data_IF_824446129991
#
_entry.id   IF_824446129991
#
_cell.length_a   1.000
_cell.length_b   1.000
_cell.length_c   1.000
_cell.angle_alpha   90.00
_cell.angle_beta   90.00
_cell.angle_gamma   90.00
#
_symmetry.space_group_name_H-M   'P 1'
#
loop_
_entity.id
_entity.type
_entity.pdbx_description
1 polymer ?
#
# COMPACT_ATOMS: atom_id res chain seq x y z
N UNK A 1 6.79 -22.64 8.12
CA UNK A 1 7.26 -21.22 8.26
C UNK A 1 7.13 -20.27 7.10
N UNK A 2 7.45 -21.05 6.23
CA UNK A 2 7.62 -20.11 4.75
C UNK A 2 6.94 -19.32 3.75
N UNK A 3 5.47 -20.01 4.52
CA UNK A 3 4.74 -19.65 3.17
C UNK A 3 4.05 -18.18 2.89
N UNK A 4 3.99 -17.52 3.91
CA UNK A 4 3.02 -16.02 3.85
C UNK A 4 3.58 -14.82 3.45
N UNK A 5 5.24 -14.72 3.62
CA UNK A 5 6.06 -14.11 2.91
C UNK A 5 5.65 -13.55 1.89
N UNK A 6 5.69 -14.44 0.78
CA UNK A 6 5.25 -13.47 -0.87
C UNK A 6 4.16 -12.66 -1.10
N UNK A 7 3.28 -12.86 0.17
CA UNK A 7 1.88 -11.55 0.37
C UNK A 7 1.97 -10.18 0.98
N UNK A 8 2.62 -10.97 1.93
CA UNK A 8 2.91 -9.63 3.37
C UNK A 8 3.58 -8.65 2.72
N UNK A 9 5.57 -9.12 2.48
CA UNK A 9 6.36 -8.10 1.70
C UNK A 9 5.62 -6.74 0.86
N UNK A 10 5.33 -7.54 -0.34
CA UNK A 10 4.50 -6.98 -1.20
C UNK A 10 3.54 -6.12 -1.11
N UNK A 11 2.70 -6.91 -0.34
CA UNK A 11 1.11 -5.43 0.64
C UNK A 11 2.05 -4.34 1.46
N UNK A 12 2.85 -4.81 2.18
CA UNK A 12 3.65 -3.95 3.10
C UNK A 12 4.27 -2.77 1.99
N UNK A 13 5.16 -2.83 0.73
CA UNK A 13 5.40 -2.29 0.01
C UNK A 13 4.80 -1.22 -0.75
N UNK A 14 3.36 -1.88 -1.40
CA UNK A 14 2.27 -1.38 -2.05
C UNK A 14 1.51 -0.44 -1.17
N UNK A 15 1.35 -1.07 0.42
CA UNK A 15 0.57 -0.09 1.40
C UNK A 15 1.41 1.60 1.71
N UNK A 16 2.67 1.54 2.21
CA UNK A 16 3.80 2.37 1.96
C UNK A 16 3.76 3.41 0.80
N UNK A 17 3.77 2.86 -0.32
CA UNK A 17 3.83 3.81 -1.75
C UNK A 17 2.52 4.30 -1.74
N UNK A 18 1.54 3.54 -1.76
CA UNK A 18 0.41 4.23 -1.81
C UNK A 18 -0.15 5.08 -0.92
N UNK A 19 0.47 5.39 0.90
CA UNK A 19 0.11 6.12 1.32
C UNK A 19 0.93 7.51 1.34
N UNK A 20 2.26 7.20 0.98
CA UNK A 20 3.36 8.31 -0.15
C UNK A 20 2.62 9.06 -0.93
N UNK A 21 2.00 8.31 -1.91
CA UNK A 21 1.72 8.64 -2.96
C UNK A 21 -0.12 9.45 -2.55
N UNK A 22 -0.38 9.16 -1.98
CA UNK A 22 -1.87 9.88 -1.30
C UNK A 22 -1.68 11.08 -0.55
N UNK A 23 -0.81 11.06 0.16
CA UNK A 23 -0.24 12.38 0.73
C UNK A 23 0.68 13.40 -0.58
N UNK A 24 1.01 12.93 -1.10
CA UNK A 24 1.82 13.72 -2.32
C UNK A 24 0.52 14.30 -3.42
N UNK A 25 -0.27 13.62 -3.31
CA UNK A 25 -1.69 13.66 -4.65
C UNK A 25 -2.54 14.84 -3.78
N UNK A 26 -2.97 14.43 -2.38
CA UNK A 26 -3.59 15.55 -1.11
C UNK A 26 -2.68 16.90 -0.76
N UNK A 27 -1.41 17.15 -1.34
CA UNK A 27 -0.67 18.21 -1.22
C UNK A 27 -0.20 18.01 0.26
N UNK A 28 -0.40 17.13 1.31
CA UNK A 28 -0.19 17.25 2.36
C UNK A 28 1.71 17.06 2.40
N UNK A 29 2.14 16.17 1.47
CA UNK A 29 4.05 15.61 1.24
C UNK A 29 4.10 16.77 0.02
N UNK A 30 5.22 17.97 0.48
CA UNK A 30 4.89 18.62 -0.79
C UNK A 30 6.86 18.56 -1.12
N UNK A 31 6.95 19.35 -2.06
CA UNK A 31 8.40 19.50 -2.53
C UNK A 31 8.80 18.62 -3.74
N UNK A 32 7.46 17.61 -4.02
CA UNK A 32 7.70 16.96 -5.38
C UNK A 32 7.00 17.34 -6.34
N UNK A 33 7.52 17.22 -7.79
CA UNK A 33 6.20 16.84 -8.95
C UNK A 33 5.31 16.28 -8.86
N UNK A 34 5.19 15.15 -7.61
CA UNK A 34 3.62 14.62 -7.50
C UNK A 34 2.83 15.19 -6.41
N UNK A 35 3.01 16.52 -6.22
CA UNK A 35 2.74 17.41 -4.75
C UNK A 35 1.21 17.81 -5.94
N UNK A 36 -0.14 17.88 -4.78
CA UNK A 36 -1.57 18.55 -5.61
C UNK A 36 -1.52 18.08 -6.60
N UNK A 37 -1.12 16.90 -7.13
CA UNK A 37 -1.74 16.36 -8.38
C UNK A 37 -2.87 15.59 -8.43
N UNK A 38 -4.14 15.41 -9.11
CA UNK A 38 -5.33 14.32 -9.20
C UNK A 38 -4.75 13.03 -9.33
N UNK A 39 -3.73 13.08 -10.20
CA UNK A 39 -3.67 11.68 -10.48
C UNK A 39 -2.98 10.78 -9.21
N UNK A 40 -2.03 11.88 -8.85
CA UNK A 40 -1.64 10.72 -7.50
C UNK A 40 -2.44 10.70 -6.41
N UNK A 41 -3.16 11.91 -5.98
CA UNK A 41 -4.65 11.69 -5.22
C UNK A 41 -5.43 10.84 -6.03
N UNK A 42 -5.48 9.78 -6.73
CA UNK A 42 -6.44 8.28 -7.24
C UNK A 42 -5.04 7.41 -7.11
N UNK A 43 -3.95 7.37 -7.69
CA UNK A 43 -3.43 6.27 -7.37
C UNK A 43 -3.12 5.93 -5.90
N UNK A 44 -2.98 6.74 -5.30
CA UNK A 44 -2.16 6.29 -3.86
C UNK A 44 -3.05 5.23 -3.23
N UNK A 45 -4.48 5.95 -3.05
CA UNK A 45 -5.40 5.48 -2.56
C UNK A 45 -5.48 3.89 -2.99
N UNK A 46 -5.76 3.72 -4.33
CA UNK A 46 -5.74 2.26 -4.77
C UNK A 46 -4.77 1.51 -4.66
N UNK A 47 -3.26 2.38 -4.34
CA UNK A 47 -2.02 1.02 -4.49
C UNK A 47 -2.49 1.21 -2.58
N UNK A 48 -2.72 1.96 -2.08
CA UNK A 48 -2.89 1.82 -0.08
C UNK A 48 -4.26 0.57 0.15
N UNK A 49 -5.03 0.43 -0.91
CA UNK A 49 -5.98 -0.43 -0.62
C UNK A 49 -5.24 -2.24 -0.65
N UNK A 50 -5.12 -2.23 -2.08
CA UNK A 50 -4.45 -3.29 -2.65
C UNK A 50 -3.29 -3.73 -1.44
N UNK A 51 -2.22 -2.83 -1.06
CA UNK A 51 -1.21 -3.37 -0.32
C UNK A 51 -2.11 -3.69 1.09
N UNK A 52 -2.73 -3.53 1.53
CA UNK A 52 -3.37 -3.53 2.71
C UNK A 52 -4.42 -5.43 2.30
N UNK A 53 -4.95 -5.11 1.64
CA UNK A 53 -5.34 -6.53 1.38
C UNK A 53 -5.04 -7.69 0.83
N UNK A 54 -3.52 -7.47 0.64
CA UNK A 54 -2.60 -8.58 0.02
C UNK A 54 -1.63 -8.57 1.88
N UNK A 55 -1.55 -7.53 2.68
CA UNK A 55 -1.46 -7.92 4.20
C UNK A 55 -1.98 -8.70 4.72
N UNK A 56 -3.52 -8.21 4.32
CA UNK A 56 -4.74 -8.93 5.21
C UNK A 56 -4.79 -10.15 5.04
N UNK A 57 -4.62 -10.64 3.13
CA UNK A 57 -4.63 -12.12 2.84
C UNK A 57 -3.56 -12.99 3.23
N UNK A 58 -2.85 -12.50 3.52
CA UNK A 58 -1.31 -12.80 3.97
C UNK A 58 -1.41 -13.34 5.76
N UNK A 59 -2.05 -12.33 6.14
CA UNK A 59 -2.39 -12.72 7.88
C UNK A 59 -3.04 -14.01 7.76
N UNK A 60 -4.65 -13.53 6.88
CA UNK A 60 -5.50 -14.69 7.11
C UNK A 60 -5.39 -16.31 6.94
N UNK A 61 -4.62 -16.29 5.91
CA UNK A 61 -3.82 -17.71 5.34
C UNK A 61 -2.94 -17.87 6.14
N UNK A 62 -2.04 -17.27 7.38
CA UNK A 62 -1.48 -18.17 8.24
C UNK A 62 -2.24 -18.82 8.98
N UNK A 63 -3.12 -17.87 9.65
CA UNK A 63 -4.21 -18.35 10.45
C UNK A 63 -5.04 -19.43 10.58
N UNK A 64 -4.78 -19.86 9.24
CA UNK A 64 -5.79 -20.77 8.78
C UNK A 64 -4.70 -22.25 8.53
N UNK A 65 -3.80 -21.79 8.59
CA UNK A 65 -2.79 -23.43 8.56
C UNK A 65 -1.94 -23.11 9.79
N UNK A 66 -2.32 -22.19 10.67
CA UNK A 66 -2.20 -22.87 12.20
C UNK A 66 -3.21 -23.49 12.77
#
# INVERSE_FOLDING_TARGET
MKRSWPFVVPGAILGIVGLVWTLQGLNVLRGSAMSGSPLWGTVGPILLVVGLALIVFGLVRRRRAR
#
